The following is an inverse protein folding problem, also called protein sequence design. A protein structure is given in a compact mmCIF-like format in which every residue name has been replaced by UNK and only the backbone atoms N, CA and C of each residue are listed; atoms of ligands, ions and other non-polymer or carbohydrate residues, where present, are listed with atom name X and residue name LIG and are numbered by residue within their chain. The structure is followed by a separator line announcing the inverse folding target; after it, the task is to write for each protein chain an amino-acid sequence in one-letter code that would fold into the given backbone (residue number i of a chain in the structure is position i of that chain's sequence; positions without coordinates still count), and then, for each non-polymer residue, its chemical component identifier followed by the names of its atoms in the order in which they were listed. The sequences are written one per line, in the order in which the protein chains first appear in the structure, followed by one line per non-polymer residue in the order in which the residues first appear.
data_IF_201781768619
#
_entry.id   IF_201781768619
#
_cell.length_a   1.000
_cell.length_b   1.000
_cell.length_c   1.000
_cell.angle_alpha   90.00
_cell.angle_beta   90.00
_cell.angle_gamma   90.00
#
_symmetry.space_group_name_H-M   'P 1'
#
loop_
_entity.id
_entity.type
_entity.pdbx_description
1 polymer ?
#
# COMPACT_ATOMS: atom_id res chain seq x y z
N UNK A 1 -14.40 -23.93 15.19
CA UNK A 1 -13.72 -24.28 13.93
C UNK A 1 -12.06 -24.25 13.92
N UNK A 2 -11.67 -23.37 14.64
CA UNK A 2 -9.95 -23.39 14.81
C UNK A 2 -9.79 -24.75 15.32
N UNK A 3 -9.90 -24.61 16.72
CA UNK A 3 -9.54 -25.73 17.47
C UNK A 3 -9.79 -27.37 16.98
N UNK A 4 -11.02 -27.47 15.97
CA UNK A 4 -11.35 -28.53 15.32
C UNK A 4 -10.28 -28.70 14.21
N UNK A 5 -9.86 -28.00 13.18
CA UNK A 5 -8.94 -27.76 12.04
C UNK A 5 -7.59 -28.00 13.00
N UNK A 6 -7.14 -27.26 13.94
CA UNK A 6 -5.72 -27.58 14.36
C UNK A 6 -5.84 -28.97 14.67
N UNK A 7 -6.79 -29.82 15.68
CA UNK A 7 -6.88 -30.86 15.94
C UNK A 7 -6.45 -31.61 14.87
N UNK A 8 -7.28 -31.34 13.51
CA UNK A 8 -7.06 -32.44 12.13
C UNK A 8 -6.22 -32.23 11.85
N UNK A 9 -5.24 -30.91 11.61
CA UNK A 9 -3.53 -31.16 10.99
C UNK A 9 -2.91 -32.36 12.48
N UNK A 10 -3.52 -31.83 13.71
CA UNK A 10 -2.27 -32.91 14.43
C UNK A 10 -2.03 -33.82 14.64
N UNK A 11 -3.73 -34.50 13.66
CA UNK A 11 -4.04 -35.80 13.64
C UNK A 11 -3.53 -36.46 12.41
N UNK A 12 -2.85 -35.65 11.32
CA UNK A 12 -2.30 -35.81 9.96
C UNK A 12 -2.72 -36.00 9.65
N UNK A 13 -4.27 -35.50 9.34
CA UNK A 13 -5.66 -35.12 8.37
C UNK A 13 -4.59 -33.94 7.12
N UNK A 14 -5.11 -34.58 6.17
CA UNK A 14 -4.55 -33.13 5.06
C UNK A 14 -5.35 -31.82 5.39
N UNK A 15 -4.95 -30.65 4.78
CA UNK A 15 -5.16 -29.61 5.02
C UNK A 15 -7.03 -29.09 4.48
N UNK A 16 -6.95 -29.78 3.39
CA UNK A 16 -8.75 -29.44 2.91
C UNK A 16 -9.49 -30.25 3.92
N UNK A 17 -8.98 -31.85 4.03
CA UNK A 17 -9.83 -32.77 5.07
C UNK A 17 -10.10 -32.08 6.71
N UNK A 18 -8.78 -31.46 7.14
CA UNK A 18 -9.26 -30.89 8.40
C UNK A 18 -10.12 -29.62 8.37
N UNK A 19 -10.33 -28.72 7.10
CA UNK A 19 -11.17 -27.46 6.68
C UNK A 19 -12.64 -27.85 6.63
N UNK A 20 -12.91 -28.99 6.07
CA UNK A 20 -13.94 -29.97 5.71
C UNK A 20 -14.23 -29.82 6.89
N UNK A 21 -14.05 -31.01 7.77
CA UNK A 21 -14.30 -31.36 9.13
C UNK A 21 -14.60 -29.67 10.08
N UNK A 22 -13.86 -29.03 10.45
CA UNK A 22 -13.80 -28.03 10.81
C UNK A 22 -15.04 -27.05 10.54
N UNK A 23 -15.43 -26.82 9.32
CA UNK A 23 -16.59 -26.31 8.75
C UNK A 23 -17.70 -26.84 9.08
N UNK A 24 -18.38 -28.48 9.38
CA UNK A 24 -19.29 -29.07 9.58
C UNK A 24 -19.74 -28.50 10.89
N UNK A 25 -18.16 -28.81 11.67
CA UNK A 25 -18.79 -28.43 13.50
C UNK A 25 -18.70 -27.01 13.70
N UNK A 26 -18.25 -26.05 13.20
CA UNK A 26 -18.73 -24.59 12.85
C UNK A 26 -20.14 -24.17 12.68
N UNK A 27 -20.80 -24.79 11.54
CA UNK A 27 -21.96 -24.56 11.13
C UNK A 27 -22.78 -25.63 11.80
N UNK A 28 -22.88 -26.48 12.89
CA UNK A 28 -23.37 -27.09 13.58
C UNK A 28 -24.37 -26.17 14.21
N UNK A 29 -25.67 -26.36 14.44
CA UNK A 29 -26.93 -25.67 14.82
C UNK A 29 -26.92 -24.31 14.07
N UNK A 30 -26.39 -24.06 13.02
CA UNK A 30 -26.62 -22.87 12.07
C UNK A 30 -27.74 -22.61 11.36
N UNK A 31 -28.68 -21.35 11.93
CA UNK A 31 -29.89 -21.80 11.10
C UNK A 31 -29.80 -21.74 9.35
N UNK A 32 -30.99 -21.81 8.49
CA UNK A 32 -31.05 -22.03 7.03
C UNK A 32 -30.56 -20.76 6.77
N UNK A 33 -29.84 -20.15 5.59
CA UNK A 33 -29.74 -19.39 4.89
C UNK A 33 -31.14 -18.77 4.51
N UNK A 34 -31.22 -17.33 4.79
CA UNK A 34 -32.79 -16.91 4.15
C UNK A 34 -33.97 -17.22 5.20
N UNK A 35 -33.95 -17.99 6.35
CA UNK A 35 -34.99 -17.97 7.49
C UNK A 35 -34.93 -16.98 8.15
N UNK A 36 -36.37 -16.87 9.02
CA UNK A 36 -36.67 -15.63 10.34
C UNK A 36 -35.24 -15.78 10.77
N UNK A 37 -34.87 -16.93 11.35
CA UNK A 37 -34.21 -17.44 12.52
C UNK A 37 -32.99 -16.87 12.20
N UNK A 38 -32.09 -16.97 10.97
CA UNK A 38 -31.02 -16.61 10.43
C UNK A 38 -30.97 -14.95 10.19
N UNK A 39 -32.06 -14.42 9.62
CA UNK A 39 -31.76 -12.96 9.53
C UNK A 39 -32.36 -12.12 11.28
N UNK A 40 -32.73 -12.99 12.02
CA UNK A 40 -32.53 -12.27 13.58
C UNK A 40 -31.21 -12.78 14.10
N UNK A 41 -30.85 -13.34 13.98
CA UNK A 41 -29.15 -14.43 14.38
C UNK A 41 -28.44 -12.86 13.67
N UNK A 42 -28.39 -13.50 12.49
CA UNK A 42 -27.27 -12.12 11.65
C UNK A 42 -27.34 -10.66 11.93
N UNK A 43 -28.31 -10.12 12.61
CA UNK A 43 -28.81 -8.58 12.81
C UNK A 43 -28.52 -8.06 14.07
N UNK A 44 -28.04 -9.65 14.94
CA UNK A 44 -28.02 -9.69 16.39
C UNK A 44 -26.17 -10.02 16.24
N UNK A 45 -25.89 -10.53 15.56
CA UNK A 45 -24.09 -10.92 15.97
C UNK A 45 -23.83 -9.93 14.81
N UNK A 46 -24.17 -9.27 14.16
CA UNK A 46 -23.31 -7.96 13.12
C UNK A 46 -23.10 -6.78 13.97
N UNK A 47 -24.12 -6.85 15.33
CA UNK A 47 -23.57 -5.41 16.04
C UNK A 47 -23.11 -5.61 17.19
N UNK A 48 -22.52 -6.64 17.27
CA UNK A 48 -21.92 -7.01 18.89
C UNK A 48 -20.35 -6.91 18.12
N UNK A 49 -19.61 -6.20 18.93
CA UNK A 49 -18.27 -6.04 18.33
C UNK A 49 -17.30 -7.42 18.43
N UNK A 50 -16.44 -7.31 17.45
CA UNK A 50 -15.08 -8.80 16.88
C UNK A 50 -14.57 -8.64 19.01
N UNK A 51 -14.30 -9.91 18.95
CA UNK A 51 -14.53 -11.28 18.91
C UNK A 51 -15.86 -11.61 18.64
N UNK A 52 -16.34 -11.02 19.78
CA UNK A 52 -18.22 -11.73 20.33
C UNK A 52 -18.62 -11.60 19.29
N UNK A 53 -19.15 -11.18 18.34
CA UNK A 53 -19.52 -10.69 17.11
C UNK A 53 -19.30 -10.49 15.74
N UNK A 54 -20.07 -10.31 15.01
CA UNK A 54 -19.39 -9.61 13.54
C UNK A 54 -19.19 -8.01 13.16
N UNK A 55 -19.46 -7.87 14.56
CA UNK A 55 -19.32 -5.58 14.41
C UNK A 55 -18.32 -5.52 14.10
N UNK A 56 -17.62 -4.79 12.93
CA UNK A 56 -16.84 -3.74 12.63
C UNK A 56 -17.28 -2.93 11.96
N UNK A 57 -17.16 -1.85 12.34
CA UNK A 57 -17.78 -0.34 12.06
C UNK A 57 -16.82 0.24 11.39
N UNK A 58 -17.10 0.85 10.01
CA UNK A 58 -16.24 2.19 10.21
C UNK A 58 -17.34 3.15 9.62
N UNK A 59 -17.78 4.40 10.00
CA UNK A 59 -17.98 5.53 9.18
C UNK A 59 -17.40 6.70 9.28
N UNK A 60 -16.19 6.41 9.12
CA UNK A 60 -15.14 7.91 9.25
C UNK A 60 -15.26 8.56 8.15
N UNK A 61 -14.91 9.66 8.25
CA UNK A 61 -15.02 10.81 6.86
C UNK A 61 -13.77 11.36 7.11
N UNK A 62 -13.55 11.88 5.72
CA UNK A 62 -12.20 12.80 5.29
C UNK A 62 -13.01 14.15 5.00
N UNK A 63 -12.32 15.48 5.67
CA UNK A 63 -12.58 16.52 4.70
C UNK A 63 -11.46 17.08 4.32
N UNK A 64 -11.15 17.44 3.15
CA UNK A 64 -10.26 17.89 2.47
C UNK A 64 -10.09 18.98 1.48
N UNK A 65 -9.41 20.13 1.64
CA UNK A 65 -9.20 21.17 0.79
C UNK A 65 -7.77 21.17 0.24
N UNK A 66 -7.44 21.54 -0.98
CA UNK A 66 -5.98 21.55 -1.54
C UNK A 66 -6.20 22.85 -2.67
N UNK A 67 -5.05 23.32 -2.74
CA UNK A 67 -4.80 24.66 -3.88
C UNK A 67 -3.94 24.75 -3.94
N UNK A 68 -3.16 24.61 -5.67
CA UNK A 68 -1.80 25.73 -5.93
C UNK A 68 -2.69 26.88 -6.60
N UNK A 69 -0.91 27.54 -6.98
CA UNK A 69 -1.13 28.89 -7.78
C UNK A 69 0.33 28.87 -8.57
N UNK A 70 0.04 29.37 -10.07
CA UNK A 70 0.97 29.29 -10.12
C UNK A 70 1.52 30.91 -11.06
N UNK A 71 2.67 31.06 -10.11
CA UNK A 71 3.33 32.52 -9.72
C UNK A 71 4.03 32.58 -11.56
N UNK A 72 4.45 31.82 -12.26
CA UNK A 72 5.34 31.97 -13.40
C UNK A 72 5.28 33.31 -14.25
N UNK A 73 3.62 33.80 -14.25
CA UNK A 73 3.41 35.13 -15.09
C UNK A 73 4.20 35.95 -14.38
N UNK A 74 4.52 36.11 -12.80
CA UNK A 74 4.71 37.30 -12.11
C UNK A 74 6.20 37.14 -11.87
N UNK A 75 7.05 35.76 -11.92
CA UNK A 75 8.55 35.96 -11.89
C UNK A 75 9.04 35.29 -12.70
N UNK A 76 8.70 34.67 -13.90
CA UNK A 76 9.23 34.45 -15.18
C UNK A 76 10.95 35.09 -15.50
N UNK A 77 10.97 36.61 -15.06
CA UNK A 77 11.54 37.04 -15.48
C UNK A 77 13.19 36.60 -14.85
N UNK A 78 13.03 35.89 -13.12
CA UNK A 78 13.89 35.33 -12.61
C UNK A 78 13.46 33.15 -12.41
N UNK A 79 12.09 33.12 -12.36
CA UNK A 79 12.45 31.42 -12.26
C UNK A 79 10.80 30.98 -12.70
N UNK A 80 10.18 29.72 -12.79
CA UNK A 80 9.00 29.36 -12.50
C UNK A 80 8.52 29.11 -10.90
N UNK A 81 7.99 29.62 -10.29
CA UNK A 81 7.34 29.54 -8.94
C UNK A 81 5.81 28.69 -9.11
N UNK A 82 5.77 28.14 -8.39
CA UNK A 82 4.29 27.54 -7.80
C UNK A 82 4.32 27.51 -6.36
N UNK A 83 3.33 27.69 -5.84
CA UNK A 83 2.87 27.52 -4.48
C UNK A 83 1.72 26.68 -4.13
N UNK A 84 1.60 26.28 -3.39
CA UNK A 84 0.28 25.41 -2.98
C UNK A 84 0.06 25.04 -1.60
N UNK A 85 -0.91 24.26 -1.07
CA UNK A 85 -1.50 24.31 -0.27
C UNK A 85 -2.36 23.34 0.42
N UNK A 86 -2.59 22.72 1.44
CA UNK A 86 -4.06 21.48 1.60
C UNK A 86 -4.29 21.94 3.16
N UNK A 87 -5.58 21.32 3.27
CA UNK A 87 -5.98 21.22 5.05
C UNK A 87 -7.15 19.88 4.76
N UNK A 88 -6.89 19.37 5.77
CA UNK A 88 -7.53 18.29 5.67
C UNK A 88 -7.61 17.74 7.41
N UNK A 89 -9.32 17.14 7.53
CA UNK A 89 -9.61 16.93 8.75
C UNK A 89 -10.55 15.09 8.62
N UNK A 90 -9.63 14.13 9.66
CA UNK A 90 -10.42 12.90 9.86
C UNK A 90 -11.40 12.63 10.75
N UNK A 91 -12.25 12.60 10.52
CA UNK A 91 -13.33 11.83 11.91
C UNK A 91 -13.64 10.76 11.89
N UNK A 92 -12.62 10.02 13.08
CA UNK A 92 -12.93 8.55 13.40
C UNK A 92 -14.20 8.38 13.72
N UNK A 93 -14.95 7.54 13.12
CA UNK A 93 -16.39 7.32 14.04
C UNK A 93 -16.74 6.04 13.36
N UNK A 94 -16.64 4.89 14.78
CA UNK A 94 -17.31 3.27 14.84
C UNK A 94 -17.54 2.58 15.90
N UNK A 95 -18.15 3.95 16.74
CA UNK A 95 -18.94 3.12 17.71
C UNK A 95 -17.95 2.47 18.84
N UNK A 96 -17.00 2.22 18.69
CA UNK A 96 -16.01 1.27 19.42
C UNK A 96 -15.32 0.11 19.49
N UNK A 97 -15.93 -0.07 17.89
CA UNK A 97 -15.74 -1.67 17.26
C UNK A 97 -14.34 -1.77 16.27
N UNK A 98 -13.76 -0.18 16.12
CA UNK A 98 -12.16 -0.11 15.76
C UNK A 98 -11.12 0.73 16.23
N UNK A 99 -11.92 1.94 16.28
CA UNK A 99 -11.18 2.76 17.10
C UNK A 99 -11.88 2.87 18.88
N UNK A 100 -11.01 3.86 19.76
CA UNK A 100 -11.61 4.00 20.90
C UNK A 100 -12.60 5.08 20.93
N UNK A 101 -13.07 5.21 19.87
CA UNK A 101 -13.98 6.59 19.72
C UNK A 101 -15.60 6.47 20.51
N UNK A 102 -15.72 6.93 21.42
CA UNK A 102 -17.25 6.82 22.27
C UNK A 102 -18.36 6.99 21.22
N UNK A 103 -19.43 6.47 21.52
CA UNK A 103 -20.76 6.25 20.49
C UNK A 103 -21.15 8.22 20.54
N UNK A 104 -21.24 8.31 19.21
CA UNK A 104 -21.60 9.86 18.80
C UNK A 104 -20.79 10.92 19.12
N UNK A 105 -19.13 10.75 18.88
CA UNK A 105 -18.31 10.77 19.67
C UNK A 105 -16.94 10.97 18.89
N UNK A 106 -16.82 11.19 17.36
CA UNK A 106 -15.72 10.32 16.44
C UNK A 106 -14.33 11.54 16.94
N UNK A 107 -13.50 10.38 16.55
CA UNK A 107 -12.34 11.11 17.26
C UNK A 107 -11.98 12.10 15.95
N UNK A 108 -11.12 13.37 16.16
CA UNK A 108 -11.00 14.05 15.01
C UNK A 108 -9.36 14.29 15.07
N UNK A 109 -8.75 14.64 13.78
CA UNK A 109 -7.47 14.65 13.78
C UNK A 109 -6.95 15.81 12.30
N UNK A 110 -6.41 17.00 12.85
CA UNK A 110 -6.42 17.97 11.43
C UNK A 110 -4.77 17.94 11.32
N UNK A 111 -5.05 18.06 9.94
CA UNK A 111 -3.58 18.65 9.55
C UNK A 111 -3.69 19.69 8.28
N UNK A 112 -2.16 19.88 8.08
CA UNK A 112 -2.16 21.38 7.22
C UNK A 112 -0.78 21.02 6.38
N UNK A 113 -0.99 21.81 5.07
CA UNK A 113 0.89 21.60 4.50
C UNK A 113 0.46 22.85 3.43
N UNK A 114 2.10 22.88 3.58
CA UNK A 114 2.08 24.05 2.15
C UNK A 114 3.33 23.99 2.07
N UNK A 115 3.62 24.85 0.52
CA UNK A 115 5.18 24.34 -0.43
C UNK A 115 5.12 25.35 -1.44
N UNK A 116 6.54 25.68 -1.41
CA UNK A 116 6.70 26.67 -2.89
C UNK A 116 7.99 25.39 -3.57
N UNK A 117 7.93 25.67 -5.10
CA UNK A 117 8.49 24.99 -5.69
C UNK A 117 9.09 25.93 -6.86
N UNK A 118 10.38 26.19 -6.99
CA UNK A 118 10.96 27.26 -7.82
C UNK A 118 11.86 26.24 -8.89
N UNK A 119 11.72 26.21 -10.69
CA UNK A 119 12.31 25.85 -11.18
C UNK A 119 12.96 27.05 -12.11
N UNK A 120 13.75 26.90 -12.22
CA UNK A 120 14.85 27.58 -13.42
C UNK A 120 15.91 26.58 -14.14
N UNK A 121 15.84 27.24 -15.85
CA UNK A 121 16.50 27.11 -16.77
C UNK A 121 17.98 28.15 -16.13
N UNK A 122 19.26 27.59 -16.04
CA UNK A 122 20.43 28.56 -15.65
C UNK A 122 20.88 28.53 -16.75
N UNK A 123 21.05 27.65 -17.88
CA UNK A 123 21.28 27.69 -19.36
C UNK A 123 20.76 26.43 -20.38
N UNK A 124 21.39 26.22 -21.24
CA UNK A 124 20.38 25.46 -22.57
C UNK A 124 20.82 24.37 -22.50
N UNK A 125 21.29 23.43 -21.09
CA UNK A 125 22.18 22.33 -21.30
C UNK A 125 21.16 22.00 -19.42
N UNK A 126 20.94 22.77 -18.61
CA UNK A 126 20.82 22.38 -17.15
C UNK A 126 19.81 23.44 -16.57
N UNK A 127 18.94 22.70 -16.19
CA UNK A 127 17.64 23.17 -15.41
C UNK A 127 17.49 22.48 -14.21
N UNK A 128 17.19 23.29 -12.95
CA UNK A 128 16.93 23.50 -11.77
C UNK A 128 15.38 23.20 -11.70
N UNK A 129 15.44 22.73 -10.40
CA UNK A 129 14.43 22.23 -9.69
C UNK A 129 14.45 22.51 -8.15
N UNK A 130 14.09 23.15 -7.32
CA UNK A 130 14.14 23.14 -5.86
C UNK A 130 12.31 23.51 -5.55
N UNK A 131 12.26 22.41 -4.19
CA UNK A 131 10.81 22.68 -3.46
C UNK A 131 11.17 22.60 -2.37
N UNK A 132 10.55 23.05 -1.35
CA UNK A 132 10.34 23.28 0.41
C UNK A 132 9.12 22.83 0.67
N UNK A 133 8.31 22.15 1.50
CA UNK A 133 7.08 21.51 1.91
C UNK A 133 7.09 21.16 3.23
N UNK A 134 6.00 22.25 4.09
CA UNK A 134 6.23 21.74 4.99
C UNK A 134 4.54 21.39 5.78
N UNK A 135 4.34 20.73 6.54
CA UNK A 135 3.30 19.92 7.06
C UNK A 135 3.05 19.73 8.28
N UNK A 136 2.34 20.07 8.81
CA UNK A 136 1.74 19.46 10.66
C UNK A 136 0.88 18.63 10.78
N UNK A 137 0.64 17.81 11.60
CA UNK A 137 -0.66 16.81 11.76
C UNK A 137 -0.72 17.60 13.18
N UNK A 138 -1.82 17.16 13.80
CA UNK A 138 -2.39 17.67 14.86
C UNK A 138 -1.47 16.97 16.16
N UNK A 139 -1.34 15.72 15.99
CA UNK A 139 -0.57 14.97 17.33
C UNK A 139 0.76 14.70 16.83
N UNK A 140 1.33 14.97 15.62
CA UNK A 140 3.11 15.31 15.63
C UNK A 140 2.98 16.49 15.24
N UNK A 141 4.83 16.70 16.00
CA UNK A 141 5.44 18.02 15.40
C UNK A 141 5.69 18.06 13.88
N UNK A 142 5.48 19.35 13.39
CA UNK A 142 5.18 19.82 12.13
C UNK A 142 6.93 19.38 11.35
N UNK A 143 6.52 19.16 10.14
CA UNK A 143 8.12 18.34 9.48
C UNK A 143 8.54 19.21 8.11
N UNK A 144 9.48 19.63 7.98
CA UNK A 144 10.18 20.55 6.26
C UNK A 144 10.83 19.32 5.57
N UNK A 145 10.54 19.23 4.67
CA UNK A 145 11.04 18.06 3.46
C UNK A 145 11.43 18.96 2.37
N UNK A 146 12.75 19.03 1.74
CA UNK A 146 13.27 19.74 0.95
C UNK A 146 13.34 18.54 -0.29
N UNK A 147 13.35 19.40 -1.40
CA UNK A 147 14.16 18.39 -2.39
C UNK A 147 14.99 19.14 -3.76
N UNK A 148 15.41 18.61 -4.45
CA UNK A 148 16.26 19.51 -5.44
C UNK A 148 16.17 18.27 -6.66
N UNK A 149 16.01 18.83 -8.16
CA UNK A 149 16.41 18.31 -8.84
C UNK A 149 16.87 18.88 -10.21
N UNK A 150 18.22 18.48 -10.77
CA UNK A 150 18.92 18.61 -11.69
C UNK A 150 18.44 17.76 -12.89
N UNK A 151 18.20 18.60 -13.79
CA UNK A 151 18.07 17.90 -15.47
C UNK A 151 19.29 18.22 -16.28
N UNK A 152 19.79 17.51 -16.71
CA UNK A 152 21.08 17.74 -17.12
C UNK A 152 20.53 17.49 -18.75
N UNK A 153 20.72 18.11 -19.76
CA UNK A 153 19.94 17.87 -21.39
C UNK A 153 21.48 17.72 -22.25
N UNK A 154 21.83 16.53 -22.63
CA UNK A 154 22.79 15.94 -22.85
C UNK A 154 23.22 16.36 -24.58
N UNK A 155 21.27 16.35 -25.17
CA UNK A 155 21.47 16.31 -26.41
C UNK A 155 20.16 16.76 -26.51
N UNK A 156 19.17 17.14 -27.86
CA UNK A 156 17.96 17.94 -27.69
C UNK A 156 17.22 16.67 -27.13
N UNK A 157 16.99 15.34 -26.98
CA UNK A 157 15.76 14.38 -27.11
C UNK A 157 16.55 13.84 -25.75
N UNK A 158 17.96 13.96 -24.89
CA UNK A 158 18.60 12.77 -24.07
C UNK A 158 18.66 13.84 -23.03
N UNK A 159 18.32 13.52 -21.93
CA UNK A 159 18.63 14.08 -20.43
C UNK A 159 18.53 12.90 -19.41
N UNK A 160 19.51 13.47 -18.77
CA UNK A 160 19.92 12.28 -17.06
C UNK A 160 19.49 14.09 -16.10
N UNK A 161 18.96 13.06 -15.42
CA UNK A 161 18.33 13.27 -14.01
C UNK A 161 19.03 13.22 -12.69
N UNK A 162 19.19 14.14 -12.00
CA UNK A 162 19.98 13.92 -10.39
C UNK A 162 18.79 14.21 -9.72
N UNK A 163 18.19 13.79 -8.38
CA UNK A 163 17.52 14.23 -7.67
C UNK A 163 17.98 13.40 -6.42
N UNK A 164 18.16 14.84 -5.37
CA UNK A 164 18.07 14.49 -3.91
C UNK A 164 16.54 15.07 -2.97
N UNK A 165 15.76 14.17 -2.18
CA UNK A 165 14.92 14.39 -1.78
C UNK A 165 14.71 14.27 -0.41
N UNK A 166 13.85 14.24 0.34
CA UNK A 166 13.45 13.82 1.41
C UNK A 166 11.92 13.52 1.39
N UNK A 167 11.17 12.47 2.24
CA UNK A 167 10.11 12.45 2.24
C UNK A 167 9.40 12.29 4.00
N UNK A 168 8.49 12.28 4.50
CA UNK A 168 8.18 11.77 5.80
C UNK A 168 6.28 11.33 5.18
N UNK A 169 6.56 10.50 6.18
CA UNK A 169 4.89 9.94 6.59
C UNK A 169 4.57 10.32 8.51
N UNK A 170 3.36 10.79 8.40
CA UNK A 170 2.71 10.58 9.60
C UNK A 170 2.03 9.52 9.80
N UNK A 171 2.38 8.67 10.77
CA UNK A 171 1.17 7.64 11.16
C UNK A 171 -0.17 7.64 10.70
N UNK A 172 -0.41 6.85 10.26
CA UNK A 172 -2.29 6.68 9.37
C UNK A 172 -2.95 6.94 10.71
N UNK A 173 -3.76 7.54 10.54
CA UNK A 173 -6.02 6.86 11.41
C UNK A 173 -5.21 6.24 12.54
N UNK A 174 -5.50 4.79 11.52
CA UNK A 174 -5.36 3.03 12.12
C UNK A 174 -3.87 3.09 13.12
N UNK A 175 -2.66 3.76 12.42
CA UNK A 175 -1.30 3.00 13.39
C UNK A 175 -1.57 4.02 14.76
N UNK A 176 -2.23 4.97 14.69
CA UNK A 176 -2.09 6.26 15.84
C UNK A 176 -3.40 5.35 16.53
N UNK A 177 -4.87 5.45 16.18
CA UNK A 177 -6.23 4.71 16.76
C UNK A 177 -7.01 3.42 16.99
N UNK A 178 -5.87 2.74 16.32
CA UNK A 178 -6.72 1.52 15.83
C UNK A 178 -6.77 0.69 17.57
N UNK A 179 -8.40 -0.17 17.90
CA UNK A 179 -8.44 -0.81 19.00
C UNK A 179 -9.07 -1.74 18.74
N UNK A 180 -8.40 -2.85 18.01
CA UNK A 180 -8.82 -4.65 17.66
C UNK A 180 -8.43 -5.29 18.51
N UNK A 181 -10.07 -6.35 18.99
CA UNK A 181 -9.44 -7.47 19.17
C UNK A 181 -9.83 -8.30 18.75
N UNK A 182 -8.67 -9.16 18.29
CA UNK A 182 -8.50 -10.50 17.38
C UNK A 182 -8.17 -11.56 18.64
N UNK A 183 -8.81 -12.42 19.12
CA UNK A 183 -9.00 -13.27 19.24
C UNK A 183 -7.96 -13.84 20.34
N UNK A 184 -6.92 -13.87 19.40
CA UNK A 184 -5.33 -14.28 19.94
C UNK A 184 -4.68 -13.07 20.47
N UNK A 185 -5.06 -11.71 19.74
CA UNK A 185 -4.40 -10.31 20.28
C UNK A 185 -4.66 -9.50 20.25
N UNK A 186 -5.05 -8.42 21.33
CA UNK A 186 -5.21 -7.27 20.23
C UNK A 186 -4.38 -6.47 19.12
N UNK A 187 -4.53 -5.48 18.68
CA UNK A 187 -4.36 -4.76 17.98
C UNK A 187 -4.65 -3.20 18.21
N UNK A 188 -3.49 -2.92 18.10
CA UNK A 188 -3.74 -1.26 19.46
C UNK A 188 -2.71 -0.43 18.30
N UNK A 189 -3.23 0.95 18.56
CA UNK A 189 -2.59 2.21 17.96
C UNK A 189 -1.03 2.74 18.78
N UNK A 190 -0.37 3.64 18.46
CA UNK A 190 0.70 4.42 19.11
C UNK A 190 0.04 5.21 20.00
N UNK A 191 -0.89 5.86 19.90
CA UNK A 191 -1.16 7.47 20.71
C UNK A 191 -1.27 7.03 22.40
N UNK A 192 -0.64 8.07 23.10
CA UNK A 192 -0.42 7.86 24.73
C UNK A 192 -1.75 7.58 25.11
N UNK A 193 -3.00 7.31 24.87
CA UNK A 193 -4.07 7.79 25.11
C UNK A 193 -3.98 5.82 25.86
N UNK A 194 -3.63 5.61 24.90
CA UNK A 194 -3.36 3.73 25.33
C UNK A 194 -2.76 3.09 26.39
N UNK A 195 -1.94 4.11 27.19
CA UNK A 195 -1.00 3.60 27.84
C UNK A 195 -1.96 3.60 29.02
N UNK A 196 -2.98 4.25 29.61
CA UNK A 196 -3.37 4.49 30.31
C UNK A 196 -5.33 3.53 30.18
N UNK A 197 -5.20 3.16 29.17
CA UNK A 197 -6.52 2.35 28.46
C UNK A 197 -6.64 1.26 28.94
N UNK A 198 -5.11 0.79 28.82
CA UNK A 198 -4.31 -0.50 29.13
C UNK A 198 -3.53 -0.54 30.51
N UNK A 199 -3.61 0.56 31.02
CA UNK A 199 -2.63 0.15 32.55
C UNK A 199 -1.18 0.09 32.32
N UNK A 200 -0.34 0.00 31.10
CA UNK A 200 0.79 0.07 30.60
C UNK A 200 1.97 0.20 31.47
N UNK A 201 1.20 1.66 32.48
CA UNK A 201 2.04 2.58 33.31
C UNK A 201 1.87 1.97 34.79
N UNK A 202 1.11 0.89 35.14
CA UNK A 202 0.50 0.45 36.18
C UNK A 202 1.22 -1.24 36.05
N UNK A 203 0.84 -1.99 35.13
CA UNK A 203 0.94 -2.83 34.60
C UNK A 203 1.68 -3.18 32.95
N UNK A 204 2.71 -3.23 33.60
CA UNK A 204 3.86 -3.34 32.53
C UNK A 204 3.43 -4.72 31.43
N UNK A 205 3.58 -4.28 30.23
CA UNK A 205 3.86 -5.05 28.45
C UNK A 205 5.58 -5.42 28.54
N UNK A 206 5.77 -6.46 28.07
CA UNK A 206 7.08 -7.33 27.57
C UNK A 206 7.58 -7.81 26.56
N UNK A 207 8.59 -7.40 25.79
CA UNK A 207 8.69 -7.96 24.34
C UNK A 207 8.53 -9.44 24.13
N UNK A 208 7.55 -9.71 23.89
CA UNK A 208 7.11 -11.17 23.54
C UNK A 208 8.14 -12.25 23.33
N UNK A 209 8.80 -11.66 21.61
CA UNK A 209 9.71 -12.46 21.93
C UNK A 209 11.23 -12.82 22.39
N UNK A 210 11.63 -11.39 23.19
CA UNK A 210 12.79 -11.52 24.59
C UNK A 210 12.38 -12.94 25.11
N UNK A 211 11.01 -12.48 25.90
CA UNK A 211 10.80 -13.44 26.62
C UNK A 211 10.25 -15.00 26.03
N UNK A 212 10.41 -15.31 24.87
CA UNK A 212 10.32 -16.58 24.26
C UNK A 212 11.49 -17.16 24.43
N UNK A 213 12.77 -16.22 24.33
CA UNK A 213 14.36 -16.44 24.18
C UNK A 213 14.50 -16.26 26.00
N UNK A 214 14.02 -16.35 26.44
CA UNK A 214 14.45 -16.53 28.13
C UNK A 214 14.74 -15.03 28.70
N UNK A 215 14.35 -13.77 27.78
CA UNK A 215 15.08 -12.70 28.29
C UNK A 215 13.46 -11.70 28.57
N UNK A 216 13.89 -11.23 30.06
CA UNK A 216 13.08 -10.40 30.52
C UNK A 216 13.30 -9.18 30.01
N UNK A 217 12.26 -8.76 28.89
CA UNK A 217 12.26 -7.17 28.71
C UNK A 217 11.67 -6.16 28.22
N UNK A 218 10.87 -5.42 29.64
CA UNK A 218 9.83 -4.35 29.73
C UNK A 218 9.61 -3.32 28.39
N UNK A 219 8.72 -2.95 28.19
CA UNK A 219 8.52 -2.19 27.01
C UNK A 219 7.91 -0.88 27.90
N UNK A 220 8.40 -0.16 27.28
CA UNK A 220 8.19 1.59 27.93
C UNK A 220 7.12 2.40 26.91
N UNK A 221 6.68 1.58 26.08
CA UNK A 221 5.61 2.34 25.78
C UNK A 221 6.03 3.71 24.68
N UNK A 222 6.79 3.42 23.83
CA UNK A 222 7.76 4.69 23.36
C UNK A 222 6.40 5.47 22.30
N UNK A 223 7.11 7.11 22.40
CA UNK A 223 5.28 7.59 21.64
C UNK A 223 6.04 7.76 20.13
N UNK A 224 5.11 7.34 19.40
CA UNK A 224 5.28 6.76 18.24
C UNK A 224 5.77 8.70 17.18
N UNK A 225 6.64 8.64 16.48
CA UNK A 225 6.71 9.88 15.59
C UNK A 225 6.72 9.21 14.18
N UNK A 226 6.86 10.46 12.81
CA UNK A 226 6.62 10.05 11.65
C UNK A 226 8.09 9.69 11.26
N UNK A 227 8.01 8.83 10.57
CA UNK A 227 9.15 8.05 9.52
C UNK A 227 9.38 9.04 9.01
N UNK A 228 10.86 8.84 8.82
CA UNK A 228 10.92 10.24 7.35
C UNK A 228 12.52 9.60 6.30
N UNK A 229 12.27 9.51 5.09
CA UNK A 229 12.54 8.60 4.33
C UNK A 229 13.65 9.81 3.15
N UNK A 230 15.40 9.70 3.58
CA UNK A 230 16.45 10.44 2.65
C UNK A 230 16.67 9.65 1.49
N UNK A 231 16.45 10.17 -0.16
CA UNK A 231 16.89 9.04 -0.97
C UNK A 231 17.42 10.47 -2.36
N UNK A 232 18.18 9.47 -3.06
CA UNK A 232 19.27 9.81 -4.17
C UNK A 232 19.03 9.48 -5.11
N UNK A 233 18.55 9.82 -6.34
CA UNK A 233 18.06 9.14 -7.69
C UNK A 233 19.09 9.89 -8.64
N UNK A 234 19.37 8.52 -9.91
CA UNK A 234 20.10 8.77 -11.36
C UNK A 234 18.80 8.59 -12.04
N UNK A 235 18.93 8.73 -12.88
CA UNK A 235 17.57 8.96 -13.75
C UNK A 235 18.23 9.35 -15.56
N UNK A 236 18.20 8.29 -16.77
CA UNK A 236 18.12 9.14 -18.24
C UNK A 236 16.82 8.47 -18.74
N UNK A 237 16.61 9.59 -19.60
CA UNK A 237 15.65 9.85 -20.46
C UNK A 237 16.11 10.07 -21.95
N UNK A 238 16.05 9.27 -22.62
CA UNK A 238 16.00 9.35 -24.26
C UNK A 238 15.37 9.03 -25.33
N UNK A 239 14.85 9.64 -26.29
CA UNK A 239 14.55 9.64 -27.87
C UNK A 239 15.39 9.10 -28.89
N UNK A 240 15.71 7.95 -29.36
CA UNK A 240 16.69 7.35 -30.39
C UNK A 240 16.20 7.15 -31.31
N UNK A 241 16.76 6.80 -32.61
CA UNK A 241 16.46 6.34 -33.58
C UNK A 241 15.45 7.06 -34.63
N UNK A 242 15.68 8.38 -34.12
CA UNK A 242 14.69 9.39 -34.95
C UNK A 242 13.36 9.25 -34.46
N UNK A 243 13.42 9.30 -32.72
CA UNK A 243 12.56 9.70 -32.39
C UNK A 243 11.42 8.21 -32.04
N UNK A 244 11.99 7.61 -32.84
CA UNK A 244 11.07 6.22 -32.66
C UNK A 244 11.26 5.09 -31.59
N UNK A 245 12.43 5.18 -30.24
CA UNK A 245 13.01 4.36 -29.48
C UNK A 245 12.84 5.31 -28.57
N UNK A 246 11.93 4.71 -27.52
CA UNK A 246 12.10 6.08 -26.46
C UNK A 246 12.94 4.77 -25.04
N UNK A 247 13.73 5.62 -24.10
CA UNK A 247 14.53 4.60 -23.41
C UNK A 247 14.34 5.30 -21.95
N UNK A 248 14.19 4.91 -21.26
CA UNK A 248 13.33 5.73 -19.60
C UNK A 248 14.52 4.49 -18.47
N UNK A 249 15.54 4.59 -18.00
CA UNK A 249 16.05 4.26 -16.72
C UNK A 249 16.32 5.53 -15.62
N UNK A 250 16.15 4.32 -14.30
CA UNK A 250 16.54 5.20 -13.29
C UNK A 250 16.86 4.12 -12.27
N UNK A 251 17.94 4.86 -11.01
CA UNK A 251 18.01 3.86 -10.15
C UNK A 251 18.32 4.53 -8.88
N UNK A 252 17.72 4.42 -7.86
CA UNK A 252 17.87 5.12 -6.72
C UNK A 252 17.95 4.52 -5.65
N UNK A 253 19.03 4.65 -4.14
CA UNK A 253 18.90 4.47 -2.99
C UNK A 253 18.70 5.31 -2.05
N UNK A 254 18.14 5.40 -0.70
CA UNK A 254 18.03 5.87 0.16
C UNK A 254 17.82 4.97 1.59
N UNK A 255 17.35 5.69 2.86
CA UNK A 255 17.07 5.13 4.36
C UNK A 255 15.96 5.69 4.63
N UNK A 256 15.25 5.36 5.32
CA UNK A 256 14.28 5.12 6.39
C UNK A 256 15.04 5.59 7.71
N UNK A 257 14.63 6.50 8.51
CA UNK A 257 14.76 6.56 9.91
C UNK A 257 13.50 6.93 10.31
N UNK A 258 13.38 6.29 11.60
CA UNK A 258 12.19 5.90 12.67
C UNK A 258 11.00 5.38 11.69
N UNK A 259 11.59 4.28 11.48
CA UNK A 259 10.45 3.48 10.59
C UNK A 259 9.86 2.69 11.21
N UNK A 260 8.37 2.87 10.87
CA UNK A 260 7.27 2.65 11.27
C UNK A 260 7.01 1.19 10.79
N UNK A 261 7.21 0.32 12.11
CA UNK A 261 6.71 -1.28 12.19
C UNK A 261 5.93 -2.03 13.18
N UNK A 262 5.48 -2.91 13.30
CA UNK A 262 4.91 -3.35 14.40
C UNK A 262 5.83 -4.13 15.44
N UNK A 263 5.69 -4.85 16.51
CA UNK A 263 5.88 -5.86 17.20
C UNK A 263 4.64 -6.65 18.40
N UNK A 264 5.27 -8.20 18.88
CA UNK A 264 4.19 -8.48 19.57
C UNK A 264 4.79 -8.16 21.22
N UNK A 265 4.06 -7.36 21.68
CA UNK A 265 4.12 -7.21 23.02
C UNK A 265 3.27 -8.20 23.97
N UNK A 266 3.25 -8.39 25.52
CA UNK A 266 2.67 -9.47 26.51
C UNK A 266 2.43 -8.79 28.05
N UNK A 267 1.34 -8.83 28.37
CA UNK A 267 1.12 -8.26 29.13
C UNK A 267 0.43 -9.40 30.40
N UNK A 268 0.76 -9.83 31.40
CA UNK A 268 -0.32 -10.06 32.02
C UNK A 268 -1.46 -9.46 32.62
N UNK A 269 -2.41 -10.94 32.38
CA UNK A 269 -3.78 -10.30 33.16
C UNK A 269 -4.37 -10.57 34.86
N UNK A 270 -3.12 -10.79 35.14
CA UNK A 270 -3.03 -10.85 36.93
C UNK A 270 -2.93 -9.74 37.15
N UNK A 271 -2.12 -8.07 36.23
CA UNK A 271 -2.01 -7.07 36.70
C UNK A 271 -0.38 -6.93 37.42
N UNK A 272 0.16 -7.68 37.50
CA UNK A 272 1.23 -7.86 38.19
C UNK A 272 2.01 -9.27 37.62
N UNK A 273 4.01 -8.58 37.67
CA UNK A 273 4.58 -10.02 37.53
C UNK A 273 4.85 -9.74 36.14
N UNK A 274 5.72 -11.03 35.50
CA UNK A 274 6.05 -11.51 34.36
C UNK A 274 5.43 -12.49 33.63
N UNK A 275 4.75 -12.27 32.66
CA UNK A 275 3.90 -12.77 31.65
C UNK A 275 3.73 -14.19 31.45
N UNK A 276 2.57 -15.00 31.81
CA UNK A 276 2.64 -16.17 31.10
C UNK A 276 2.31 -16.26 29.21
N UNK A 277 3.38 -16.93 28.74
CA UNK A 277 3.49 -16.49 27.11
C UNK A 277 2.09 -17.14 26.54
N UNK A 278 1.39 -18.27 27.20
CA UNK A 278 0.40 -19.09 26.65
C UNK A 278 -1.20 -18.51 27.29
N UNK A 279 -1.26 -17.54 28.45
CA UNK A 279 -2.64 -17.43 28.98
C UNK A 279 -2.41 -15.74 29.12
N UNK A 280 -1.74 -15.34 28.69
CA UNK A 280 -1.51 -13.58 28.85
C UNK A 280 -2.04 -12.80 27.97
N UNK A 281 -1.98 -11.58 27.74
CA UNK A 281 -2.89 -10.89 26.65
C UNK A 281 -1.99 -10.21 25.74
N UNK A 282 -1.60 -11.08 24.73
CA UNK A 282 -1.00 -10.39 23.50
C UNK A 282 -1.31 -9.03 23.19
N UNK A 283 -1.15 -8.19 22.82
CA UNK A 283 -0.46 -7.13 21.61
C UNK A 283 0.10 -6.89 20.86
N UNK A 284 -0.69 -6.60 19.20
CA UNK A 284 0.81 -5.74 18.39
C UNK A 284 0.34 -4.39 18.54
N UNK A 285 1.59 -4.29 18.57
CA UNK A 285 1.68 -2.49 19.30
C UNK A 285 3.38 -1.77 17.81
N UNK A 286 2.22 -0.33 17.33
CA UNK A 286 3.12 0.02 16.34
C UNK A 286 4.49 0.57 17.24
N UNK A 287 5.70 0.60 16.43
CA UNK A 287 7.57 0.90 16.68
C UNK A 287 7.32 1.60 16.07
N UNK A 288 8.69 2.72 16.12
CA UNK A 288 9.52 3.87 15.43
C UNK A 288 11.08 2.63 15.48
N UNK A 289 11.42 1.99 14.36
CA UNK A 289 12.78 1.52 14.25
C UNK A 289 13.68 2.64 14.45
N UNK A 290 15.17 2.29 15.44
CA UNK A 290 15.71 3.36 15.52
C UNK A 290 17.18 3.57 14.80
N UNK A 291 17.79 2.47 14.04
CA UNK A 291 18.63 1.84 13.11
C UNK A 291 17.70 2.64 11.92
N UNK A 292 18.83 2.93 10.86
CA UNK A 292 18.28 2.82 9.21
C UNK A 292 17.93 1.79 9.15
N UNK A 293 16.99 1.99 7.64
CA UNK A 293 16.45 0.92 7.11
C UNK A 293 16.85 1.26 5.51
N UNK A 294 17.84 0.71 4.93
CA UNK A 294 17.47 0.84 3.40
C UNK A 294 16.95 0.60 2.86
N UNK A 295 16.66 1.53 1.40
CA UNK A 295 15.75 1.17 0.48
C UNK A 295 17.43 1.39 -0.60
N UNK A 296 16.68 0.37 -1.84
CA UNK A 296 17.39 0.64 -3.31
C UNK A 296 16.52 0.35 -4.24
N UNK A 297 16.61 0.65 -5.68
CA UNK A 297 15.95 0.38 -6.67
C UNK A 297 16.06 0.43 -8.36
N UNK A 298 15.87 -0.45 -8.95
CA UNK A 298 15.67 0.38 -10.70
C UNK A 298 14.56 0.03 -11.12
N UNK A 299 14.87 0.89 -12.37
CA UNK A 299 13.47 0.60 -13.61
C UNK A 299 14.25 1.09 -14.86
N UNK A 300 13.78 0.29 -15.46
CA UNK A 300 14.22 0.67 -16.96
C UNK A 300 12.87 0.13 -17.66
N UNK A 301 12.08 1.20 -18.52
CA UNK A 301 11.34 0.74 -19.81
C UNK A 301 11.92 1.38 -20.56
N UNK A 302 11.42 0.78 -22.05
CA UNK A 302 11.88 0.98 -23.41
C UNK A 302 10.14 0.50 -24.04
N UNK A 303 10.41 1.42 -24.68
CA UNK A 303 9.06 1.84 -26.18
C UNK A 303 9.38 2.28 -27.29
N UNK A 304 9.06 1.25 -28.25
CA UNK A 304 9.75 1.36 -29.66
C UNK A 304 8.68 1.25 -30.97
N UNK A 305 8.46 2.11 -31.74
CA UNK A 305 8.30 2.36 -32.72
C UNK A 305 8.53 1.68 -33.89
N UNK A 306 7.91 0.73 -34.45
CA UNK A 306 8.27 -0.11 -35.69
C UNK A 306 7.16 0.82 -37.05
N UNK A 307 7.95 -0.02 -38.23
CA UNK A 307 6.96 0.47 -39.37
C UNK A 307 5.57 -0.20 -39.27
N UNK A 308 4.92 0.28 -39.98
CA UNK A 308 3.53 -0.27 -40.14
C UNK A 308 2.77 -0.17 -38.72
N UNK A 309 2.83 0.87 -38.19
CA UNK A 309 2.40 1.22 -36.82
C UNK A 309 2.43 0.46 -35.66
N UNK A 310 2.96 -0.69 -35.77
CA UNK A 310 3.60 -1.72 -34.36
C UNK A 310 3.96 -0.99 -33.40
N UNK A 311 4.00 -1.16 -32.23
CA UNK A 311 4.25 -0.46 -31.06
C UNK A 311 4.99 -1.74 -30.28
N UNK A 312 5.96 -2.43 -29.44
CA UNK A 312 6.45 -2.89 -28.46
C UNK A 312 7.01 -2.14 -27.78
N UNK A 313 6.77 -2.76 -25.77
CA UNK A 313 7.18 -1.86 -24.68
C UNK A 313 7.56 -3.00 -24.18
N UNK A 314 8.83 -2.81 -23.42
CA UNK A 314 9.08 -3.53 -22.07
C UNK A 314 9.44 -3.05 -20.95
N UNK A 315 9.49 -3.07 -19.85
CA UNK A 315 9.75 -2.62 -18.54
C UNK A 315 9.89 -3.45 -17.53
N UNK A 316 11.42 -3.01 -16.92
CA UNK A 316 11.56 -4.23 -15.80
C UNK A 316 11.78 -3.10 -14.83
N UNK A 317 11.56 -3.39 -13.81
CA UNK A 317 11.77 -3.25 -11.84
C UNK A 317 12.42 -3.84 -10.86
N UNK A 318 13.04 -3.30 -10.21
CA UNK A 318 12.96 -3.92 -8.62
C UNK A 318 13.04 -3.01 -7.75
N UNK A 319 12.74 -3.29 -6.69
CA UNK A 319 12.55 -2.36 -5.14
C UNK A 319 12.91 -3.39 -3.94
N UNK A 320 13.73 -3.22 -3.44
CA UNK A 320 14.16 -3.54 -1.99
C UNK A 320 14.25 -2.63 -1.07
N UNK A 321 14.19 -3.51 0.25
CA UNK A 321 13.57 -2.97 1.41
C UNK A 321 14.80 -3.77 2.90
N UNK A 322 15.94 -3.60 3.11
CA UNK A 322 16.63 -4.07 4.22
C UNK A 322 16.04 -4.32 5.77
N UNK A 323 14.91 -4.90 5.75
CA UNK A 323 14.52 -5.12 7.08
C UNK A 323 15.28 -6.01 8.13
N UNK A 324 15.40 -5.62 9.31
CA UNK A 324 15.92 -6.35 10.83
C UNK A 324 14.83 -7.60 10.63
N UNK A 325 15.95 -8.45 10.99
CA UNK A 325 15.21 -9.74 11.41
C UNK A 325 13.76 -9.23 12.70
N UNK A 326 12.50 -9.69 13.09
CA UNK A 326 11.68 -9.54 13.89
C UNK A 326 11.23 -8.29 14.06
N UNK A 327 11.14 -7.34 12.60
CA UNK A 327 10.76 -6.36 12.69
C UNK A 327 9.58 -6.16 11.22
N UNK A 328 7.99 -6.57 11.61
CA UNK A 328 6.69 -6.46 10.73
C UNK A 328 7.03 -4.94 9.83
N UNK A 329 7.42 -4.98 8.68
CA UNK A 329 7.79 -3.69 8.11
C UNK A 329 6.36 -3.15 6.93
N UNK A 330 5.64 -4.48 6.63
CA UNK A 330 4.58 -4.53 5.50
C UNK A 330 4.53 -3.54 4.95
N UNK A 331 6.18 -4.01 3.94
CA UNK A 331 6.58 -4.05 2.58
C UNK A 331 6.53 -4.79 1.53
N UNK A 332 5.09 -4.83 1.00
CA UNK A 332 4.39 -5.92 0.61
C UNK A 332 4.47 -5.57 -0.73
N UNK A 333 6.19 -6.13 -1.73
CA UNK A 333 5.94 -5.11 -2.66
C UNK A 333 7.41 -6.60 -3.65
N UNK A 334 6.95 -7.15 -4.41
CA UNK A 334 7.87 -7.79 -4.88
C UNK A 334 9.21 -7.32 -5.62
N UNK A 335 10.47 -8.09 -5.26
CA UNK A 335 11.52 -7.63 -5.48
C UNK A 335 11.04 -7.15 -7.03
N UNK A 336 10.96 -8.19 -7.74
CA UNK A 336 11.20 -8.19 -9.58
C UNK A 336 10.04 -8.01 -9.60
N UNK A 337 10.05 -7.12 -11.36
CA UNK A 337 8.40 -6.93 -12.03
C UNK A 337 9.05 -7.08 -13.18
N UNK A 338 8.19 -7.12 -14.05
CA UNK A 338 8.21 -7.34 -15.54
C UNK A 338 6.97 -7.18 -16.52
N UNK A 339 6.98 -6.32 -17.53
CA UNK A 339 5.92 -6.21 -18.16
C UNK A 339 6.62 -5.80 -19.78
N UNK A 340 5.89 -7.02 -20.63
CA UNK A 340 6.29 -6.62 -21.82
C UNK A 340 4.87 -6.25 -22.66
N UNK A 341 4.49 -5.43 -23.61
CA UNK A 341 3.65 -5.17 -24.70
C UNK A 341 3.98 -5.52 -26.22
N UNK A 342 2.93 -5.31 -26.60
CA UNK A 342 3.10 -5.15 -28.70
C UNK A 342 1.66 -4.56 -28.36
N UNK A 343 1.53 -3.80 -29.45
CA UNK A 343 0.38 -3.61 -30.00
C UNK A 343 0.18 -3.30 -31.66
N UNK A 344 -0.82 -2.86 -32.43
CA UNK A 344 -1.14 -2.08 -33.49
C UNK A 344 -2.44 -1.10 -33.31
N UNK A 345 -2.42 -0.43 -33.50
CA UNK A 345 -3.60 0.44 -33.67
C UNK A 345 -4.37 0.33 -35.18
N UNK A 346 -3.90 0.10 -36.07
CA UNK A 346 -3.82 0.14 -37.21
C UNK A 346 -3.58 -0.63 -38.43
N UNK A 347 -4.30 -1.79 -37.85
CA UNK A 347 -3.76 -3.28 -38.58
C UNK A 347 -4.66 -3.33 -39.95
N UNK A 348 -3.76 -3.95 -40.47
CA UNK A 348 -4.92 -4.33 -42.09
C UNK A 348 -5.07 -3.16 -43.04
N UNK A 349 -5.34 -3.45 -44.65
CA UNK A 349 -5.17 -2.75 -45.92
C UNK A 349 -6.23 -1.24 -45.26
N UNK A 350 -6.79 -1.42 -44.89
CA UNK A 350 -7.86 -0.30 -44.44
C UNK A 350 -7.59 0.35 -43.33
N UNK A 351 -6.73 0.41 -42.41
CA UNK A 351 -6.06 0.71 -40.88
C UNK A 351 -7.60 0.97 -39.83
N UNK A 352 -8.08 -0.82 -39.72
CA UNK A 352 -9.35 -0.60 -39.17
C UNK A 352 -8.75 -1.11 -37.99
N UNK A 353 -8.58 -2.69 -38.34
CA UNK A 353 -8.27 -3.06 -37.27
C UNK A 353 -7.07 -3.07 -35.99
N UNK A 354 -6.74 -3.13 -34.57
CA UNK A 354 -6.13 -3.01 -34.31
C UNK A 354 -5.87 -3.91 -32.80
N UNK A 355 -5.20 -4.29 -32.06
CA UNK A 355 -5.03 -5.47 -31.18
C UNK A 355 -3.70 -5.14 -30.18
N UNK A 356 -3.93 -5.51 -29.11
CA UNK A 356 -2.92 -5.18 -27.88
C UNK A 356 -2.58 -6.55 -27.25
N UNK A 357 -1.06 -7.13 -26.98
CA UNK A 357 -1.58 -8.14 -26.48
C UNK A 357 0.46 -7.30 -24.80
N UNK A 358 -0.57 -7.49 -24.06
CA UNK A 358 0.62 -7.22 -22.32
C UNK A 358 0.70 -9.13 -22.16
N UNK A 359 1.97 -9.24 -21.69
CA UNK A 359 2.51 -10.25 -20.63
C UNK A 359 3.16 -8.80 -19.44
N UNK A 360 2.47 -9.43 -18.02
CA UNK A 360 3.20 -9.14 -16.93
C UNK A 360 3.41 -10.71 -16.25
N UNK A 361 4.49 -10.27 -15.42
CA UNK A 361 4.60 -10.88 -14.29
C UNK A 361 5.60 -10.15 -13.06
N UNK A 362 5.52 -11.14 -12.14
CA UNK A 362 5.83 -10.46 -10.30
C UNK A 362 6.64 -11.47 -10.07
N UNK A 363 7.70 -11.41 -9.04
CA UNK A 363 8.48 -12.47 -8.40
C UNK A 363 7.28 -12.88 -6.76
N UNK A 364 7.51 -13.35 -6.42
CA UNK A 364 7.10 -14.00 -5.08
C UNK A 364 7.73 -13.29 -4.07
N UNK A 365 6.79 -13.11 -3.02
CA UNK A 365 7.41 -12.17 -1.81
C UNK A 365 6.22 -13.08 -0.39
N UNK A 366 7.60 -12.27 0.64
CA UNK A 366 6.29 -13.19 1.80
C UNK A 366 5.73 -11.88 2.10
N UNK A 367 4.31 -11.84 2.34
CA UNK A 367 3.02 -10.99 2.76
C UNK A 367 2.76 -10.38 4.08
N UNK A 368 3.01 -9.30 4.33
CA UNK A 368 2.93 -9.00 5.69
C UNK A 368 1.27 -8.43 5.70
N UNK A 369 0.76 -8.71 6.86
CA UNK A 369 -0.40 -8.33 7.14
C UNK A 369 -0.83 -8.25 8.48
N UNK A 370 -1.75 -7.28 9.13
CA UNK A 370 -2.33 -7.28 10.32
C UNK A 370 -3.04 -8.71 11.04
N UNK A 371 -3.30 -9.52 9.74
CA UNK A 371 -4.78 -10.24 10.06
C UNK A 371 -3.78 -11.93 9.77
N UNK A 372 -3.14 -11.74 8.82
CA UNK A 372 -2.33 -13.15 8.48
C UNK A 372 -1.05 -12.67 7.27
N UNK A 373 0.10 -13.12 7.98
CA UNK A 373 1.32 -12.90 6.96
C UNK A 373 1.43 -14.51 6.24
N UNK A 374 2.35 -14.52 5.08
CA UNK A 374 2.48 -15.72 4.10
C UNK A 374 3.30 -15.40 3.21
N UNK A 375 3.88 -16.25 2.28
CA UNK A 375 4.42 -16.67 0.75
C UNK A 375 3.26 -16.18 -0.37
N UNK A 376 3.35 -15.44 -1.36
CA UNK A 376 2.83 -15.33 -1.89
C UNK A 376 4.04 -15.88 -3.19
N UNK A 377 2.81 -16.72 -4.30
CA UNK A 377 3.74 -17.03 -4.89
C UNK A 377 4.28 -16.20 -6.42
N UNK A 378 5.21 -16.39 -6.97
CA UNK A 378 5.20 -15.51 -8.56
C UNK A 378 3.40 -15.89 -9.21
N UNK A 379 3.48 -15.19 -10.09
CA UNK A 379 2.71 -15.12 -10.99
C UNK A 379 2.74 -14.58 -11.84
N UNK A 380 1.98 -14.48 -13.43
CA UNK A 380 1.68 -14.05 -14.70
C UNK A 380 0.80 -14.21 -15.11
N UNK A 381 0.45 -12.96 -15.71
CA UNK A 381 -0.58 -12.44 -16.96
C UNK A 381 -0.27 -12.13 -18.14
N UNK A 382 -1.59 -12.69 -19.09
CA UNK A 382 -1.71 -12.44 -20.66
C UNK A 382 -2.91 -11.83 -21.12
N UNK A 383 -2.61 -10.27 -21.35
CA UNK A 383 -3.84 -9.29 -21.47
C UNK A 383 -3.95 -9.48 -22.79
N UNK A 384 -4.89 -9.70 -23.56
CA UNK A 384 -5.37 -9.38 -25.14
C UNK A 384 -6.46 -8.57 -25.52
N UNK A 385 -6.42 -7.60 -26.53
CA UNK A 385 -7.70 -6.99 -26.60
C UNK A 385 -7.45 -6.73 -28.34
N UNK A 386 -8.75 -7.02 -28.89
CA UNK A 386 -8.75 -7.03 -30.39
C UNK A 386 -9.62 -5.78 -30.63
N UNK A 387 -9.34 -4.84 -31.46
CA UNK A 387 -10.28 -3.82 -32.16
C UNK A 387 -10.77 -3.49 -33.28
N UNK A 388 -11.59 -2.77 -33.45
CA UNK A 388 -12.57 -2.39 -35.32
C UNK A 388 -12.94 -1.40 -35.45
N UNK A 389 -12.83 -0.26 -36.02
CA UNK A 389 -12.91 0.87 -36.00
C UNK A 389 -13.74 1.04 -37.08
N UNK A 390 -15.30 1.49 -37.23
CA UNK A 390 -16.45 1.65 -38.20
C UNK A 390 -16.45 3.27 -38.38
N UNK A 391 -15.80 3.94 -39.28
CA UNK A 391 -15.25 5.16 -39.10
C UNK A 391 -16.69 6.04 -40.19
N UNK A 392 -17.37 5.03 -40.64
CA UNK A 392 -18.42 5.44 -40.91
C UNK A 392 -20.02 6.44 -39.80
N UNK A 393 -20.06 5.47 -39.13
CA UNK A 393 -20.84 5.54 -37.36
C UNK A 393 -19.80 5.90 -36.56
N UNK A 394 -19.00 6.38 -36.77
CA UNK A 394 -17.37 7.19 -35.76
C UNK A 394 -17.69 6.03 -34.57
N UNK A 395 -17.37 4.73 -34.80
CA UNK A 395 -17.35 4.15 -33.96
C UNK A 395 -16.27 3.17 -33.72
N UNK A 396 -16.18 2.03 -32.69
CA UNK A 396 -15.02 1.40 -31.95
C UNK A 396 -15.59 0.33 -31.53
N UNK A 397 -15.68 -1.48 -31.92
CA UNK A 397 -15.86 -2.34 -31.38
C UNK A 397 -14.26 -2.53 -30.75
N UNK A 398 -14.64 -2.91 -29.48
CA UNK A 398 -13.11 -3.63 -28.82
C UNK A 398 -13.66 -5.38 -27.90
N UNK A 399 -13.07 -6.43 -28.38
CA UNK A 399 -13.39 -7.93 -27.59
C UNK A 399 -11.30 -7.53 -26.82
N UNK A 400 -12.18 -8.14 -25.39
CA UNK A 400 -10.77 -8.02 -24.92
C UNK A 400 -10.55 -9.06 -23.74
N UNK A 401 -9.68 -9.34 -22.90
CA UNK A 401 -9.43 -9.94 -21.68
C UNK A 401 -8.39 -9.77 -21.10
N UNK A 402 -8.33 -9.60 -19.37
CA UNK A 402 -6.95 -9.25 -18.81
C UNK A 402 -7.20 -10.97 -18.32
N UNK A 403 -6.29 -11.33 -18.08
CA UNK A 403 -5.78 -12.61 -17.36
C UNK A 403 -6.54 -13.41 -18.56
N UNK A 404 -6.24 -13.50 -20.11
CA UNK A 404 -6.78 -14.41 -21.38
C UNK A 404 -6.60 -16.00 -20.42
N UNK A 405 -5.41 -16.53 -20.16
CA UNK A 405 -5.32 -17.72 -20.00
C UNK A 405 -5.78 -18.33 -18.61
N UNK A 406 -6.48 -17.33 -17.83
CA UNK A 406 -7.39 -17.60 -16.66
C UNK A 406 -6.43 -18.24 -15.60
N UNK A 407 -5.24 -18.07 -15.40
CA UNK A 407 -4.75 -18.48 -14.51
C UNK A 407 -4.57 -17.91 -12.66
N UNK A 408 -5.44 -18.43 -12.32
CA UNK A 408 -5.94 -18.40 -10.94
C UNK A 408 -4.48 -17.55 -9.96
N UNK A 409 -4.87 -16.46 -9.16
CA UNK A 409 -3.74 -15.83 -8.43
C UNK A 409 -4.28 -15.17 -7.13
N UNK A 410 -3.61 -14.80 -6.36
CA UNK A 410 -4.10 -13.91 -5.33
C UNK A 410 -3.07 -12.51 -4.74
N UNK A 411 -3.15 -11.56 -4.58
CA UNK A 411 -2.54 -10.81 -3.84
C UNK A 411 -2.04 -10.74 -3.05
N UNK A 412 -2.85 -11.05 -1.54
CA UNK A 412 -2.76 -10.59 -0.47
C UNK A 412 -3.36 -11.85 0.05
N UNK A 413 -2.61 -12.45 1.42
CA UNK A 413 -3.05 -13.50 2.19
C UNK A 413 -4.19 -13.30 2.43
N UNK A 414 -5.31 -14.44 2.46
CA UNK A 414 -7.03 -14.24 2.99
C UNK A 414 -8.16 -13.45 1.83
N UNK A 415 -6.81 -12.72 0.52
CA UNK A 415 -7.96 -12.09 -0.27
C UNK A 415 -8.47 -13.48 -1.24
N UNK A 416 -9.37 -13.67 -2.10
CA UNK A 416 -10.09 -13.73 -2.83
C UNK A 416 -9.52 -14.47 -4.04
N UNK A 417 -9.23 -15.33 -5.27
CA UNK A 417 -8.32 -15.75 -6.32
C UNK A 417 -8.88 -14.77 -7.23
N UNK A 418 -8.04 -13.95 -8.11
CA UNK A 418 -8.32 -13.40 -9.35
C UNK A 418 -8.25 -14.20 -10.72
N UNK A 419 -9.22 -14.82 -11.42
CA UNK A 419 -8.85 -15.22 -12.89
C UNK A 419 -8.87 -13.85 -13.63
N UNK A 420 -9.75 -14.89 -15.36
CA UNK A 420 -9.42 -14.27 -16.08
C UNK A 420 -10.76 -13.41 -16.34
N UNK A 421 -10.76 -12.06 -16.87
CA UNK A 421 -11.80 -10.84 -16.99
C UNK A 421 -12.08 -11.13 -18.26
N UNK A 422 -13.03 -11.22 -19.16
CA UNK A 422 -13.68 -10.99 -20.38
C UNK A 422 -14.53 -9.79 -21.00
N UNK A 423 -14.33 -9.26 -21.94
CA UNK A 423 -15.06 -8.00 -22.08
C UNK A 423 -15.53 -7.72 -23.47
N UNK A 424 -16.53 -7.09 -23.76
CA UNK A 424 -16.86 -6.15 -24.83
C UNK A 424 -16.92 -5.05 -24.97
N UNK A 425 -16.83 -3.92 -25.42
CA UNK A 425 -16.45 -2.59 -25.43
C UNK A 425 -16.92 -1.80 -26.70
N UNK A 426 -18.47 -1.04 -26.82
CA UNK A 426 -18.65 -0.25 -28.26
C UNK A 426 -18.58 1.28 -27.34
N UNK A 427 -17.80 1.92 -27.99
CA UNK A 427 -17.60 3.36 -28.38
C UNK A 427 -18.46 4.07 -29.82
N UNK A 428 -19.07 4.72 -28.88
CA UNK A 428 -20.00 5.75 -30.05
C UNK A 428 -19.21 7.09 -30.08
N UNK A 429 -19.18 8.20 -31.19
CA UNK A 429 -18.97 9.26 -31.51
C UNK A 429 -17.14 9.63 -30.82
N UNK A 430 -16.44 8.59 -30.62
CA UNK A 430 -15.03 8.85 -30.50
C UNK A 430 -14.00 9.82 -31.27
N UNK A 431 -14.32 9.93 -32.32
CA UNK A 431 -13.33 10.80 -33.14
C UNK A 431 -13.83 11.58 -34.73
#
# INVERSE_FOLDING_TARGET
YITTYLSGLMSGQVDSAAHARARIVADQGRPALGSPQFKDMYNKVRRIPVPKGGGLLDRSDLWGIDGSYNLSEYTKSFADVIVGGNWRKYLLDSDSTLFPDPVDKPIGITEFGAYVQITKELNSWLKLSASGRYDKNENFKGRFTPRITAVIKAKENNNFRLSYQTAYRFPSTQQQWIDLDLFSYKLIGGNKSFVSKYHFDTNPAYYRDSLQNGVVKQWDYPLQKPESLTSFEVGYRGLLLDQKLMIDAYGYWGFYQDFTGRISVIQSKSGSGIPDLNTDQVYSVPINYHDNINTNGFGIGVDYRLPRNFSVSANFSSDNLDVPAGLTANFNTPKYRLNLGVANSSFGKDKRAGFAINYRWQDGFYFEGDLANGDLPAFQTLDAQVSYKFPKTKSILKLGATNLLNEYYYNAIGNSYVGGLYYISFGYNLY
#
